data_IF_872399829919
#
_entry.id   IF_872399829919
#
_cell.length_a   1.000
_cell.length_b   1.000
_cell.length_c   1.000
_cell.angle_alpha   90.00
_cell.angle_beta   90.00
_cell.angle_gamma   90.00
#
_symmetry.space_group_name_H-M   'P 1'
#
loop_
_entity.id
_entity.type
_entity.pdbx_description
1 polymer ?
#
# COMPACT_ATOMS: atom_id res chain seq x y z
N UNK A 1 20.52 -13.67 14.53
CA UNK A 1 21.03 -13.30 13.37
C UNK A 1 21.20 -14.05 12.23
N UNK A 2 20.49 -14.76 11.53
CA UNK A 2 20.19 -15.47 10.51
C UNK A 2 18.82 -14.47 9.54
N UNK A 3 17.67 -14.75 10.74
CA UNK A 3 16.45 -14.28 9.55
C UNK A 3 16.58 -12.88 8.94
N UNK A 4 17.32 -11.86 9.83
CA UNK A 4 17.80 -10.20 9.56
C UNK A 4 18.58 -10.22 8.59
N UNK A 5 19.38 -11.33 8.12
CA UNK A 5 20.26 -11.42 6.76
C UNK A 5 19.44 -11.95 5.55
N UNK A 6 18.53 -12.97 5.41
CA UNK A 6 17.37 -13.62 5.14
C UNK A 6 16.53 -12.49 4.30
N UNK A 7 15.88 -11.81 5.47
CA UNK A 7 15.15 -10.69 5.20
C UNK A 7 15.82 -9.78 4.33
N UNK A 8 17.38 -9.22 4.78
CA UNK A 8 17.82 -8.01 3.80
C UNK A 8 18.49 -8.71 2.61
N UNK A 9 18.65 -10.35 2.29
CA UNK A 9 18.55 -10.86 0.82
C UNK A 9 17.41 -10.89 -0.18
N UNK A 10 16.13 -11.57 0.87
CA UNK A 10 15.02 -11.26 0.10
C UNK A 10 14.74 -9.77 -0.54
N UNK A 11 14.98 -8.63 0.53
CA UNK A 11 14.47 -7.62 -0.10
C UNK A 11 14.79 -7.06 -0.96
N UNK A 12 16.23 -7.33 -1.39
CA UNK A 12 17.13 -7.02 -2.45
C UNK A 12 16.92 -7.69 -3.50
N UNK A 13 16.49 -9.08 -3.24
CA UNK A 13 16.31 -9.62 -4.58
C UNK A 13 14.73 -9.22 -4.69
N UNK A 14 14.08 -8.71 -4.44
CA UNK A 14 12.24 -8.59 -4.35
C UNK A 14 13.25 -7.15 -5.42
N UNK A 15 13.37 -6.23 -4.66
CA UNK A 15 13.58 -4.62 -5.09
C UNK A 15 14.44 -4.88 -6.67
N UNK A 16 15.93 -5.65 -7.03
CA UNK A 16 16.29 -5.79 -8.33
C UNK A 16 15.02 -6.42 -9.16
N UNK A 17 14.38 -7.67 -9.07
CA UNK A 17 13.63 -8.34 -9.83
C UNK A 17 12.43 -7.09 -10.21
N UNK A 18 11.95 -6.48 -8.91
CA UNK A 18 10.94 -5.46 -9.35
C UNK A 18 11.42 -4.45 -10.23
N UNK A 19 12.83 -3.69 -10.22
CA UNK A 19 13.44 -2.74 -10.84
C UNK A 19 13.97 -3.51 -12.82
N UNK A 20 14.15 -4.86 -12.93
CA UNK A 20 14.01 -5.68 -13.84
C UNK A 20 12.90 -5.21 -14.57
N UNK A 21 11.90 -6.19 -14.16
CA UNK A 21 10.63 -5.95 -14.68
C UNK A 21 10.35 -4.46 -15.04
N UNK A 22 10.22 -3.60 -14.55
CA UNK A 22 10.24 -2.27 -15.19
C UNK A 22 10.85 -2.12 -16.19
N UNK A 23 12.21 -2.48 -16.13
CA UNK A 23 13.09 -2.03 -17.68
C UNK A 23 12.47 -3.36 -18.57
N UNK A 24 12.14 -3.91 -18.60
CA UNK A 24 11.69 -4.97 -19.33
C UNK A 24 10.39 -4.58 -20.22
N UNK A 25 9.62 -3.86 -19.30
CA UNK A 25 8.35 -3.26 -20.12
C UNK A 25 8.89 -1.94 -20.37
N UNK A 26 9.90 -1.38 -20.61
CA UNK A 26 10.52 -0.32 -21.64
C UNK A 26 10.49 1.37 -20.76
N UNK A 27 10.30 0.94 -19.14
CA UNK A 27 10.23 1.87 -18.11
C UNK A 27 11.96 2.92 -17.66
N UNK A 28 11.84 3.72 -18.30
CA UNK A 28 13.17 4.25 -17.66
C UNK A 28 13.53 3.85 -16.04
N UNK A 29 14.94 4.14 -15.55
CA UNK A 29 15.21 3.48 -14.47
C UNK A 29 14.39 4.49 -13.38
N UNK A 30 14.46 6.36 -13.99
CA UNK A 30 13.89 7.27 -13.65
C UNK A 30 12.37 6.72 -13.21
N UNK A 31 11.53 6.91 -13.88
CA UNK A 31 9.85 6.10 -13.75
C UNK A 31 9.94 5.16 -12.88
N UNK A 32 10.78 4.24 -13.45
CA UNK A 32 10.63 3.06 -12.52
C UNK A 32 11.11 3.25 -10.73
N UNK A 33 12.09 4.28 -10.31
CA UNK A 33 12.36 5.19 -9.11
C UNK A 33 11.03 5.78 -8.56
N UNK A 34 10.79 6.54 -9.51
CA UNK A 34 9.20 7.30 -8.46
C UNK A 34 8.18 6.60 -8.90
N UNK A 35 8.27 5.41 -9.63
CA UNK A 35 6.92 4.64 -9.24
C UNK A 35 7.11 3.55 -8.33
N UNK A 36 8.32 3.44 -7.67
CA UNK A 36 8.39 2.54 -6.54
C UNK A 36 7.85 3.38 -5.31
N UNK A 37 8.47 4.89 -5.58
CA UNK A 37 8.09 5.81 -4.64
C UNK A 37 6.84 6.81 -3.99
N UNK A 38 6.01 6.14 -5.31
CA UNK A 38 5.04 6.99 -5.16
C UNK A 38 3.92 5.69 -5.74
N UNK A 39 3.39 5.17 -4.76
CA UNK A 39 2.58 4.19 -5.29
C UNK A 39 1.08 4.10 -5.56
N UNK A 40 0.38 5.69 -4.93
CA UNK A 40 -0.77 5.95 -5.18
C UNK A 40 -0.84 7.16 -6.73
N UNK A 41 0.39 7.06 -7.38
CA UNK A 41 0.35 7.66 -8.92
C UNK A 41 0.02 6.72 -9.71
N UNK A 42 0.83 5.88 -9.90
CA UNK A 42 1.25 4.52 -10.57
C UNK A 42 0.40 3.70 -10.40
N UNK A 43 -0.70 3.14 -9.15
CA UNK A 43 -1.54 2.09 -8.93
C UNK A 43 -2.39 2.40 -10.43
N UNK A 44 -3.03 1.36 -11.29
CA UNK A 44 -3.62 1.52 -12.10
C UNK A 44 -5.25 1.86 -11.54
N UNK A 45 -6.05 2.59 -12.29
CA UNK A 45 -6.98 3.11 -11.81
C UNK A 45 -8.16 1.99 -11.52
N UNK A 46 -7.70 0.49 -11.56
CA UNK A 46 -8.95 -0.32 -10.70
C UNK A 46 -8.53 -0.74 -10.02
N UNK A 47 -6.80 -0.82 -9.30
CA UNK A 47 -6.40 -0.79 -8.24
C UNK A 47 -6.13 0.21 -7.01
N UNK A 48 -6.94 1.32 -7.76
CA UNK A 48 -7.43 2.63 -6.64
C UNK A 48 -8.33 2.37 -6.24
N UNK A 49 -9.20 2.19 -7.08
CA UNK A 49 -10.73 2.23 -6.99
C UNK A 49 -10.54 0.84 -5.78
N UNK A 50 -10.45 -0.48 -6.23
CA UNK A 50 -10.02 -1.28 -5.21
C UNK A 50 -9.58 -1.01 -3.40
N UNK A 51 -8.72 -0.57 -3.55
CA UNK A 51 -7.96 0.27 -2.11
C UNK A 51 -8.67 1.25 -1.50
N UNK A 52 -9.21 1.65 -2.76
CA UNK A 52 -10.17 2.99 -1.84
C UNK A 52 -11.21 2.21 -1.05
N UNK A 53 -12.15 0.92 -1.89
CA UNK A 53 -13.10 0.64 -1.38
C UNK A 53 -12.85 -0.12 -0.04
N UNK A 54 -11.23 -1.11 0.21
CA UNK A 54 -10.88 -1.49 1.50
C UNK A 54 -10.84 -0.81 1.72
N UNK A 55 -10.30 0.58 2.19
CA UNK A 55 -10.01 1.57 3.01
C UNK A 55 -11.33 1.78 3.42
N UNK A 56 -12.40 2.00 2.80
CA UNK A 56 -13.87 2.36 3.27
C UNK A 56 -14.03 1.20 4.24
N UNK A 57 -14.78 -0.08 3.78
CA UNK A 57 -14.62 -1.29 4.49
C UNK A 57 -13.93 -1.40 6.25
N UNK A 58 -12.37 -0.76 6.05
CA UNK A 58 -11.71 -1.60 7.19
C UNK A 58 -11.90 0.41 8.19
N UNK A 59 -12.16 1.35 7.74
CA UNK A 59 -12.35 2.34 8.74
C UNK A 59 -14.14 3.13 8.91
N UNK A 60 -14.98 2.75 8.15
CA UNK A 60 -15.98 2.40 8.19
C UNK A 60 -16.44 2.45 9.49
N UNK A 61 -16.85 1.14 9.92
CA UNK A 61 -16.87 0.16 11.22
C UNK A 61 -16.31 0.37 12.59
N UNK A 62 -15.17 0.95 12.58
CA UNK A 62 -14.60 1.75 13.82
C UNK A 62 -15.04 2.73 13.96
N UNK A 63 -15.28 3.88 13.05
CA UNK A 63 -15.65 4.99 13.08
C UNK A 63 -17.14 5.23 13.38
N UNK A 64 -18.12 4.59 12.48
CA UNK A 64 -19.32 4.36 13.09
C UNK A 64 -19.59 3.52 14.93
N UNK A 65 -18.74 2.64 15.27
CA UNK A 65 -18.77 2.57 16.71
C UNK A 65 -17.92 3.35 17.46
N UNK A 66 -17.39 3.97 16.90
CA UNK A 66 -16.73 5.42 17.59
C UNK A 66 -18.20 6.21 17.93
N UNK A 67 -18.50 6.78 17.23
CA UNK A 67 -19.58 7.87 16.97
C UNK A 67 -20.55 7.47 17.63
N UNK A 68 -21.65 5.71 17.54
CA UNK A 68 -22.50 5.48 18.17
C UNK A 68 -22.50 5.59 19.53
N UNK A 69 -20.59 5.03 20.16
CA UNK A 69 -20.37 5.18 21.64
C UNK A 69 -20.44 6.42 22.37
N UNK A 70 -20.27 7.86 21.23
CA UNK A 70 -19.99 8.89 21.73
C UNK A 70 -21.19 9.83 21.82
N UNK A 71 -22.31 9.11 20.94
CA UNK A 71 -23.83 9.86 20.92
C UNK A 71 -24.52 9.06 21.84
N UNK A 72 -24.38 7.80 22.38
CA UNK A 72 -24.81 7.33 23.91
C UNK A 72 -24.60 7.40 24.95
N UNK A 73 -23.41 7.66 25.30
CA UNK A 73 -22.60 8.57 26.20
C UNK A 73 -23.48 9.99 26.86
N UNK A 74 -23.44 10.49 25.46
CA UNK A 74 -24.50 12.29 25.79
C UNK A 74 -25.73 12.14 25.90
N UNK A 75 -26.45 10.99 26.06
CA UNK A 75 -28.19 11.32 26.25
C UNK A 75 -28.14 10.24 27.67
N UNK A 76 -26.90 10.09 28.50
CA UNK A 76 -26.87 9.26 29.74
C UNK A 76 -26.75 10.72 30.81
#
# INVERSE_FOLDING_TARGET
>A
MKIISITLLITVALICLSLGVDILLGLTLKDALIDAVSPLRVMESIELIIFLLYLLLVIIPPVYSFFKRKWRNRMN
#
